data_IF_948172260222
#
_entry.id   IF_948172260222
#
_cell.length_a   1.000
_cell.length_b   1.000
_cell.length_c   1.000
_cell.angle_alpha   90.00
_cell.angle_beta   90.00
_cell.angle_gamma   90.00
#
_symmetry.space_group_name_H-M   'P 1'
#
loop_
_entity.id
_entity.type
_entity.pdbx_description
1 polymer ?
#
# COMPACT_ATOMS: atom_id res chain seq x y z
N UNK A 1 21.04 21.06 0.95
CA UNK A 1 20.32 20.16 1.19
C UNK A 1 19.51 19.77 -0.69
N UNK A 2 19.14 18.14 -0.23
CA UNK A 2 18.24 17.70 -1.44
C UNK A 2 17.17 18.09 -0.97
N UNK A 3 16.05 18.29 -2.17
CA UNK A 3 14.64 18.73 -1.57
C UNK A 3 13.73 17.44 -2.90
N UNK A 4 12.85 16.51 -2.24
CA UNK A 4 12.01 16.74 -3.57
C UNK A 4 10.94 17.44 -3.68
N UNK A 5 10.13 17.87 -4.79
CA UNK A 5 9.13 18.86 -5.37
C UNK A 5 8.02 17.75 -4.85
N UNK A 6 7.04 18.45 -4.11
CA UNK A 6 5.48 17.85 -3.81
C UNK A 6 5.07 17.44 -4.95
N UNK A 7 4.21 16.40 -5.15
CA UNK A 7 2.93 16.07 -6.12
C UNK A 7 2.22 17.02 -6.14
N UNK A 8 1.61 17.18 -7.91
CA UNK A 8 0.85 18.11 -8.24
C UNK A 8 1.55 19.44 -8.19
N UNK A 9 2.69 20.00 -7.98
CA UNK A 9 3.72 20.95 -7.73
C UNK A 9 4.46 21.55 -9.05
N UNK A 10 4.81 22.73 -9.54
CA UNK A 10 5.71 22.79 -10.52
C UNK A 10 7.08 24.10 -9.54
N UNK A 11 8.37 23.48 -10.40
CA UNK A 11 9.49 24.67 -9.46
C UNK A 11 10.23 25.36 -11.32
N UNK A 12 10.03 26.40 -11.33
CA UNK A 12 10.73 27.12 -11.84
C UNK A 12 11.75 27.86 -11.21
N UNK A 13 13.28 27.15 -12.01
CA UNK A 13 14.31 27.79 -11.53
C UNK A 13 14.94 28.97 -12.55
N UNK A 14 15.33 29.99 -11.98
CA UNK A 14 15.25 31.59 -12.83
C UNK A 14 16.64 32.06 -12.29
N UNK A 15 17.02 33.28 -13.00
CA UNK A 15 18.71 33.88 -12.31
C UNK A 15 18.31 34.70 -11.54
N UNK A 16 16.96 34.87 -11.59
CA UNK A 16 16.56 35.77 -10.50
C UNK A 16 16.28 34.94 -8.49
N UNK A 17 15.90 33.54 -8.49
CA UNK A 17 15.45 32.63 -7.96
C UNK A 17 14.81 31.16 -8.11
N UNK A 18 14.55 30.59 -7.30
CA UNK A 18 13.34 29.83 -7.28
C UNK A 18 12.06 29.81 -7.10
N UNK A 19 11.13 29.72 -7.99
CA UNK A 19 9.75 30.13 -7.74
C UNK A 19 9.23 28.28 -7.90
N UNK A 20 8.21 28.20 -6.75
CA UNK A 20 7.51 26.82 -6.82
C UNK A 20 5.81 26.92 -6.55
N UNK A 21 4.90 26.65 -7.03
CA UNK A 21 3.44 26.72 -7.26
C UNK A 21 2.98 25.12 -7.13
N UNK A 22 1.57 25.68 -7.02
CA UNK A 22 0.60 24.13 -7.14
C UNK A 22 0.15 24.48 -8.40
N UNK A 23 -0.30 23.07 -9.04
CA UNK A 23 -0.83 23.28 -10.09
C UNK A 23 -2.24 22.34 -10.04
N UNK A 24 -2.32 21.37 -9.21
CA UNK A 24 -3.18 20.78 -8.77
C UNK A 24 -3.51 20.17 -7.26
N UNK A 25 -4.48 20.06 -6.84
CA UNK A 25 -4.99 19.73 -5.28
C UNK A 25 -6.75 19.10 -5.66
N UNK A 26 -7.11 18.46 -5.11
CA UNK A 26 -8.49 17.62 -5.04
C UNK A 26 -9.54 18.71 -4.35
N UNK A 27 -10.71 19.27 -5.06
CA UNK A 27 -11.69 19.85 -4.15
C UNK A 27 -12.00 19.14 -2.57
N UNK A 28 -11.56 18.86 -1.68
CA UNK A 28 -11.91 18.28 -0.61
C UNK A 28 -13.25 18.84 0.02
N UNK A 29 -13.69 19.94 -0.69
CA UNK A 29 -15.22 21.09 0.13
C UNK A 29 -16.44 20.54 -0.82
N UNK A 30 -15.97 20.27 -1.85
CA UNK A 30 -17.04 19.42 -3.20
C UNK A 30 -17.75 18.14 -2.61
N UNK A 31 -18.72 17.90 -2.42
CA UNK A 31 -19.71 17.00 -2.23
C UNK A 31 -20.53 16.54 -3.59
N UNK A 32 -20.65 15.85 -3.97
CA UNK A 32 -21.48 15.09 -5.08
C UNK A 32 -22.14 14.16 -4.51
N UNK A 33 -23.59 14.68 -4.31
CA UNK A 33 -24.76 13.47 -4.28
C UNK A 33 -25.58 13.15 -5.46
N UNK A 34 -25.90 12.00 -5.98
CA UNK A 34 -26.63 11.51 -6.98
C UNK A 34 -28.06 11.66 -6.44
N UNK A 35 -29.23 11.35 -7.42
CA UNK A 35 -30.44 11.09 -7.63
C UNK A 35 -30.72 10.39 -6.47
N UNK A 36 -29.50 9.10 -6.80
CA UNK A 36 -29.83 7.57 -6.44
C UNK A 36 -28.61 7.44 -5.99
N UNK A 37 -28.70 5.80 -5.45
CA UNK A 37 -27.22 4.96 -5.53
C UNK A 37 -27.18 4.29 -7.19
N UNK A 38 -28.26 4.16 -7.72
CA UNK A 38 -27.76 3.47 -8.91
C UNK A 38 -27.70 4.53 -10.14
N UNK A 39 -27.82 6.15 -9.77
CA UNK A 39 -26.97 6.97 -10.61
C UNK A 39 -25.92 7.21 -10.51
N UNK A 40 -25.19 7.42 -9.39
CA UNK A 40 -24.14 6.94 -8.62
C UNK A 40 -22.73 5.67 -9.35
N UNK A 41 -23.67 5.02 -9.23
CA UNK A 41 -23.35 3.70 -9.77
C UNK A 41 -23.20 3.44 -11.56
N UNK A 42 -24.01 4.37 -11.92
CA UNK A 42 -23.83 3.75 -13.25
C UNK A 42 -22.79 5.02 -13.98
N UNK A 43 -22.70 6.25 -13.18
CA UNK A 43 -21.53 7.44 -12.96
C UNK A 43 -20.03 6.87 -12.68
N UNK A 44 -19.93 6.45 -11.96
CA UNK A 44 -18.94 5.27 -11.89
C UNK A 44 -18.14 4.58 -12.27
N UNK A 45 -19.41 3.45 -13.07
CA UNK A 45 -18.70 2.39 -14.20
C UNK A 45 -18.69 2.77 -15.29
N UNK A 46 -18.97 4.10 -15.81
CA UNK A 46 -18.82 4.97 -16.80
C UNK A 46 -17.67 5.35 -16.41
N UNK A 47 -17.48 6.62 -15.52
CA UNK A 47 -15.97 6.96 -15.46
C UNK A 47 -14.71 5.70 -15.19
N UNK A 48 -15.07 4.93 -14.37
CA UNK A 48 -13.72 3.63 -14.14
C UNK A 48 -13.58 2.92 -15.61
N UNK A 49 -14.76 2.44 -16.40
CA UNK A 49 -14.15 2.24 -18.06
C UNK A 49 -13.80 3.15 -18.91
N UNK A 50 -13.70 4.27 -18.85
CA UNK A 50 -13.04 5.01 -19.36
C UNK A 50 -11.78 5.22 -19.12
N UNK A 51 -11.64 5.28 -17.46
CA UNK A 51 -10.22 5.51 -16.86
C UNK A 51 -9.11 4.38 -17.20
N UNK A 52 -9.88 3.06 -17.61
CA UNK A 52 -8.98 1.61 -18.26
C UNK A 52 -9.03 1.57 -19.08
N UNK A 53 -9.80 1.77 -20.00
CA UNK A 53 -9.42 2.32 -21.11
C UNK A 53 -8.43 2.94 -21.71
N UNK A 54 -8.30 4.36 -21.36
CA UNK A 54 -6.92 5.32 -21.49
C UNK A 54 -5.52 4.46 -20.92
N UNK A 55 -5.94 4.17 -19.95
CA UNK A 55 -4.90 2.91 -19.74
C UNK A 55 -4.32 1.82 -19.90
N UNK A 56 -5.11 1.64 -21.18
CA UNK A 56 -4.89 0.54 -21.85
C UNK A 56 -4.51 0.74 -23.26
N UNK A 57 -4.13 2.22 -23.53
CA UNK A 57 -3.72 3.07 -24.89
C UNK A 57 -2.10 2.57 -24.41
N UNK A 58 -1.82 1.12 -25.81
CA UNK A 58 -0.56 0.96 -25.78
C UNK A 58 -0.25 0.62 -26.91
N UNK A 59 1.07 0.57 -27.99
CA UNK A 59 1.23 0.17 -29.04
C UNK A 59 1.86 -1.54 -28.65
N UNK A 60 2.41 -1.69 -27.17
CA UNK A 60 2.82 -3.78 -27.06
C UNK A 60 1.10 -3.87 -26.01
N UNK A 61 1.35 -4.68 -26.28
CA UNK A 61 1.04 -5.58 -25.14
C UNK A 61 0.39 -5.16 -24.06
N UNK A 62 -0.52 -5.16 -23.17
CA UNK A 62 -0.50 -4.89 -21.76
C UNK A 62 -1.11 -6.15 -20.51
N UNK A 63 -0.55 -5.94 -19.53
CA UNK A 63 -0.78 -6.98 -18.55
C UNK A 63 -1.20 -6.30 -17.15
N UNK A 64 -1.47 -7.29 -16.14
CA UNK A 64 -1.76 -6.59 -15.28
C UNK A 64 -1.03 -6.95 -13.71
N UNK A 65 -1.11 -6.91 -12.93
CA UNK A 65 -0.50 -7.49 -11.63
C UNK A 65 -2.03 -7.75 -10.61
N UNK A 66 -2.28 -8.86 -10.56
CA UNK A 66 -3.73 -9.70 -10.34
C UNK A 66 -3.33 -9.79 -8.65
N UNK A 67 -4.60 -9.41 -8.08
CA UNK A 67 -4.83 -10.47 -6.30
C UNK A 67 -6.04 -10.47 -6.25
N UNK A 68 -6.18 -11.37 -5.60
CA UNK A 68 -7.60 -11.41 -4.68
C UNK A 68 -8.51 -10.57 -4.52
N UNK A 69 -7.97 -9.60 -4.40
CA UNK A 69 -8.37 -7.70 -3.95
C UNK A 69 -9.00 -7.28 -4.64
N UNK A 70 -10.18 -6.28 -4.24
CA UNK A 70 -11.21 -5.97 -5.04
C UNK A 70 -10.52 -4.93 -6.30
N UNK A 71 -9.49 -4.52 -5.91
CA UNK A 71 -8.79 -3.16 -6.97
C UNK A 71 -8.26 -3.69 -7.93
N UNK A 72 -7.73 -4.84 -8.29
CA UNK A 72 -6.77 -5.11 -9.49
C UNK A 72 -8.17 -6.32 -10.21
N UNK A 73 -8.66 -6.97 -9.21
CA UNK A 73 -9.81 -7.84 -10.02
C UNK A 73 -10.75 -6.65 -10.48
N UNK A 74 -11.06 -5.99 -10.46
CA UNK A 74 -12.08 -4.80 -10.64
C UNK A 74 -11.78 -4.30 -12.43
N UNK A 75 -10.48 -4.09 -12.21
CA UNK A 75 -9.30 -3.65 -13.36
C UNK A 75 -9.37 -4.82 -14.55
N UNK A 76 -9.28 -6.04 -13.59
CA UNK A 76 -9.38 -7.22 -14.61
C UNK A 76 -10.47 -7.78 -15.18
N UNK A 77 -11.60 -7.37 -14.80
CA UNK A 77 -13.05 -7.83 -15.07
C UNK A 77 -13.13 -6.28 -16.35
N UNK A 78 -12.71 -5.31 -16.46
CA UNK A 78 -12.85 -4.07 -16.73
C UNK A 78 -11.80 -3.98 -18.17
N UNK A 79 -11.00 -4.45 -17.69
CA UNK A 79 -9.57 -4.27 -18.85
C UNK A 79 -9.55 -5.99 -19.98
N UNK A 80 -10.33 -6.92 -19.12
CA UNK A 80 -10.39 -8.25 -20.14
C UNK A 80 -11.59 -8.17 -20.98
N UNK A 81 -12.63 -7.38 -20.84
CA UNK A 81 -13.64 -7.41 -21.39
C UNK A 81 -13.36 -6.29 -22.32
N UNK A 82 -12.80 -5.19 -22.50
CA UNK A 82 -12.17 -4.35 -23.47
C UNK A 82 -11.16 -4.57 -24.66
N UNK A 83 -10.13 -5.94 -23.84
CA UNK A 83 -9.78 -6.19 -24.94
C UNK A 83 -10.39 -7.32 -25.44
N UNK A 84 -10.93 -7.79 -24.77
CA UNK A 84 -12.03 -9.34 -25.99
C UNK A 84 -12.58 -8.51 -27.30
N UNK A 85 -12.81 -7.33 -26.69
CA UNK A 85 -13.61 -6.78 -28.08
C UNK A 85 -13.05 -6.34 -28.95
N UNK A 86 -11.32 -6.16 -28.69
CA UNK A 86 -10.81 -6.00 -29.48
C UNK A 86 -9.94 -7.61 -30.52
N UNK A 87 -10.52 -8.52 -29.55
CA UNK A 87 -9.46 -9.61 -30.03
C UNK A 87 -8.50 -10.14 -29.42
N UNK A 88 -8.41 -9.31 -28.62
CA UNK A 88 -6.65 -9.75 -27.57
C UNK A 88 -7.31 -10.09 -26.15
N UNK A 89 -6.27 -10.68 -25.43
CA UNK A 89 -6.86 -11.10 -23.97
C UNK A 89 -5.45 -10.51 -23.29
N UNK A 90 -5.73 -10.01 -21.97
CA UNK A 90 -4.92 -9.75 -20.84
C UNK A 90 -4.38 -10.87 -19.94
N UNK A 91 -2.85 -10.52 -20.03
CA UNK A 91 -2.52 -11.15 -19.29
C UNK A 91 -2.47 -10.62 -17.97
N UNK A 92 -2.46 -11.47 -17.35
CA UNK A 92 -2.26 -11.52 -15.51
C UNK A 92 -1.79 -11.96 -14.36
N UNK A 93 -0.79 -11.72 -13.90
CA UNK A 93 0.59 -11.77 -13.40
C UNK A 93 0.09 -11.98 -11.31
N UNK A 94 0.08 -13.17 -11.09
CA UNK A 94 0.20 -13.30 -9.62
C UNK A 94 1.07 -13.82 -8.46
N UNK A 95 1.75 -13.09 -7.82
CA UNK A 95 3.04 -13.73 -6.88
C UNK A 95 2.25 -14.87 -6.09
N UNK A 96 2.68 -16.39 -5.76
CA UNK A 96 2.36 -17.26 -5.27
C UNK A 96 3.27 -17.82 -4.76
N UNK A 97 3.29 -17.92 -2.72
CA UNK A 97 4.45 -18.60 -1.85
C UNK A 97 5.20 -19.43 -2.92
N UNK A 98 6.08 -19.58 -2.62
CA UNK A 98 7.66 -20.84 -2.40
C UNK A 98 6.88 -22.24 -2.70
N UNK A 99 7.34 -23.27 -3.60
CA UNK A 99 7.20 -24.34 -2.99
C UNK A 99 7.39 -24.93 -1.91
N UNK A 100 6.19 -25.70 -1.24
CA UNK A 100 5.87 -26.24 0.04
C UNK A 100 5.90 -25.09 0.74
N UNK A 101 4.89 -24.00 0.70
CA UNK A 101 5.02 -22.41 1.88
C UNK A 101 4.07 -23.74 3.12
N UNK A 102 5.03 -23.69 4.56
CA UNK A 102 3.98 -23.71 5.68
C UNK A 102 3.97 -22.57 6.80
N UNK A 103 4.64 -21.47 6.19
CA UNK A 103 4.54 -20.33 7.46
C UNK A 103 3.39 -19.93 7.49
N UNK A 104 3.11 -19.57 8.68
CA UNK A 104 2.36 -19.18 9.71
C UNK A 104 1.37 -18.25 8.68
N UNK A 105 0.46 -17.98 9.39
CA UNK A 105 -1.09 -16.74 8.54
C UNK A 105 -1.79 -16.43 9.63
N UNK A 106 -1.62 -15.00 9.72
CA UNK A 106 -2.36 -14.17 10.89
C UNK A 106 -3.68 -14.50 10.39
N UNK A 107 -4.32 -14.56 11.43
CA UNK A 107 -6.03 -14.42 11.67
C UNK A 107 -6.85 -13.52 10.92
N UNK A 108 -7.16 -13.96 9.41
CA UNK A 108 -7.87 -12.72 8.84
C UNK A 108 -7.03 -12.66 7.73
N UNK A 109 -6.06 -13.33 7.51
CA UNK A 109 -5.19 -13.20 5.91
C UNK A 109 -4.76 -14.25 5.54
N UNK A 110 -4.35 -14.42 4.41
CA UNK A 110 -4.07 -15.55 3.56
C UNK A 110 -3.47 -15.31 2.94
N UNK A 111 -2.42 -15.92 2.70
CA UNK A 111 -0.69 -16.49 2.13
C UNK A 111 -0.61 -16.55 0.28
N UNK A 112 -1.74 -17.32 -0.01
CA UNK A 112 -1.75 -18.09 -1.42
C UNK A 112 -2.99 -17.31 -2.01
N UNK A 113 -2.89 -16.67 -2.96
CA UNK A 113 -3.99 -15.77 -3.67
C UNK A 113 -4.30 -16.70 -4.74
N UNK A 114 -3.41 -17.86 -5.25
CA UNK A 114 -4.20 -18.96 -6.09
C UNK A 114 -5.27 -19.43 -6.20
N UNK A 115 -6.34 -19.75 -4.73
CA UNK A 115 -7.69 -20.13 -4.87
C UNK A 115 -8.51 -18.84 -5.70
N UNK A 116 -8.21 -17.25 -5.17
CA UNK A 116 -8.92 -16.14 -5.30
C UNK A 116 -8.60 -15.99 -6.88
N UNK A 117 -7.16 -15.72 -7.41
CA UNK A 117 -6.81 -15.54 -9.04
C UNK A 117 -7.11 -16.73 -9.82
N UNK A 118 -7.60 -17.64 -9.33
CA UNK A 118 -8.43 -18.58 -9.93
C UNK A 118 -9.94 -18.99 -10.34
N UNK A 119 -10.29 -18.36 -9.36
CA UNK A 119 -11.55 -18.19 -8.92
C UNK A 119 -11.83 -17.20 -10.16
N UNK A 120 -11.43 -15.58 -10.36
CA UNK A 120 -11.57 -15.06 -11.12
C UNK A 120 -11.28 -15.01 -12.53
N UNK A 121 -10.15 -15.92 -12.68
CA UNK A 121 -9.69 -16.10 -14.39
C UNK A 121 -10.92 -17.31 -14.59
N UNK A 122 -11.56 -18.12 -13.66
CA UNK A 122 -12.47 -18.57 -14.13
C UNK A 122 -13.93 -17.98 -14.87
N UNK A 123 -13.95 -16.95 -14.01
CA UNK A 123 -15.17 -15.76 -14.32
C UNK A 123 -15.13 -14.82 -15.61
N UNK A 124 -13.88 -14.24 -15.18
CA UNK A 124 -13.25 -13.29 -16.23
C UNK A 124 -12.85 -13.83 -17.61
N UNK A 125 -13.91 -12.96 -18.69
CA UNK A 125 -13.33 -13.86 -20.23
C UNK A 125 -11.98 -13.48 -20.60
N UNK A 126 -11.49 -13.99 -21.58
CA UNK A 126 -10.25 -13.30 -22.53
C UNK A 126 -9.02 -12.56 -20.90
N UNK A 127 -9.03 -13.28 -19.78
CA UNK A 127 -8.09 -13.25 -18.86
C UNK A 127 -7.10 -14.55 -18.88
N UNK A 128 -5.49 -14.52 -18.93
CA UNK A 128 -4.87 -15.37 -19.03
C UNK A 128 -4.09 -15.28 -17.93
N UNK A 129 -4.11 -15.85 -16.67
CA UNK A 129 -3.69 -16.24 -15.29
C UNK A 129 -2.20 -16.61 -15.72
N UNK A 130 -1.73 -15.80 -14.89
CA UNK A 130 -0.23 -16.47 -15.24
C UNK A 130 0.70 -16.67 -13.46
N UNK A 131 0.94 -17.60 -12.66
CA UNK A 131 1.84 -17.45 -11.08
C UNK A 131 2.74 -17.57 -11.45
N UNK A 132 3.51 -16.47 -10.77
CA UNK A 132 4.65 -16.05 -10.68
C UNK A 132 5.31 -16.71 -9.47
N UNK A 133 6.58 -17.96 -9.57
CA UNK A 133 7.01 -17.81 -8.26
C UNK A 133 8.45 -17.12 -8.00
N UNK A 134 9.05 -16.71 -7.11
CA UNK A 134 10.00 -16.35 -6.60
C UNK A 134 11.35 -17.00 -5.57
N UNK A 135 11.31 -18.33 -5.93
CA UNK A 135 12.04 -19.47 -5.39
C UNK A 135 13.44 -19.16 -5.53
N UNK A 136 14.24 -18.83 -4.69
CA UNK A 136 15.91 -18.41 -4.95
C UNK A 136 16.18 -17.04 -4.96
N UNK A 137 14.84 -16.14 -5.21
CA UNK A 137 15.14 -14.78 -4.86
C UNK A 137 15.38 -13.88 -3.95
N UNK A 138 16.61 -13.22 -3.97
CA UNK A 138 17.03 -12.20 -2.52
C UNK A 138 16.69 -10.66 -2.57
N UNK A 139 16.25 -10.04 -1.49
CA UNK A 139 15.31 -8.44 -1.82
C UNK A 139 17.09 -7.65 -2.12
N UNK A 140 18.56 -8.21 -1.73
CA UNK A 140 19.57 -7.67 -1.66
C UNK A 140 20.43 -7.51 -3.00
N UNK A 141 19.83 -8.96 -4.10
CA UNK A 141 19.96 -9.04 -5.38
C UNK A 141 19.81 -7.83 -6.00
N UNK A 142 20.73 -7.57 -7.24
CA UNK A 142 21.00 -6.89 -8.30
C UNK A 142 20.70 -5.46 -7.70
N UNK A 143 21.29 -4.65 -6.55
CA UNK A 143 21.44 -3.75 -5.93
C UNK A 143 22.03 -2.54 -6.73
N UNK A 144 23.20 -2.35 -7.18
CA UNK A 144 23.77 -1.17 -7.93
C UNK A 144 23.07 -0.49 -9.22
N UNK A 145 22.40 -1.50 -9.96
CA UNK A 145 21.65 -1.13 -11.38
C UNK A 145 20.17 -0.28 -10.26
N UNK A 146 19.50 -1.03 -9.48
CA UNK A 146 18.29 -0.33 -9.14
C UNK A 146 18.95 0.96 -8.53
N UNK A 147 19.99 1.03 -7.58
CA UNK A 147 20.33 2.44 -7.00
C UNK A 147 20.97 3.50 -7.95
N UNK A 148 21.18 3.11 -9.07
CA UNK A 148 21.53 4.14 -10.25
C UNK A 148 20.40 4.61 -10.82
N UNK A 149 19.32 4.20 -10.67
CA UNK A 149 17.79 4.43 -11.51
C UNK A 149 17.38 4.97 -10.32
N UNK A 150 17.13 4.21 -9.26
CA UNK A 150 16.49 4.65 -8.30
C UNK A 150 16.81 6.16 -7.74
N UNK A 151 18.16 6.25 -7.09
CA UNK A 151 18.67 7.30 -6.78
C UNK A 151 18.72 7.47 -4.66
N UNK A 152 17.63 6.36 -4.48
CA UNK A 152 17.70 6.09 -3.11
C UNK A 152 17.30 4.50 -2.57
N UNK A 153 17.19 4.81 -1.38
CA UNK A 153 17.35 2.86 -0.97
C UNK A 153 15.85 2.49 -1.58
N UNK A 154 15.21 1.09 -1.46
CA UNK A 154 14.58 0.81 -1.69
C UNK A 154 13.29 0.52 -0.64
N UNK A 155 12.52 1.09 -0.35
CA UNK A 155 11.60 1.39 1.09
C UNK A 155 11.23 0.30 1.45
N UNK A 156 10.23 -0.65 0.80
CA UNK A 156 10.03 -1.73 1.06
C UNK A 156 10.35 -2.86 0.40
N UNK A 157 11.53 -3.52 1.09
CA UNK A 157 12.34 -4.85 0.95
C UNK A 157 11.54 -5.84 0.67
N UNK A 158 10.99 -6.45 1.73
CA UNK A 158 10.05 -7.37 1.45
C UNK A 158 9.09 -7.71 0.00
N UNK A 159 8.91 -7.00 -0.54
CA UNK A 159 7.64 -6.54 -1.58
C UNK A 159 8.15 -6.71 -3.27
N UNK A 160 10.00 -6.06 -2.97
CA UNK A 160 10.52 -5.98 -4.14
C UNK A 160 10.76 -6.90 -5.01
N UNK A 161 11.16 -8.04 -4.34
CA UNK A 161 11.24 -9.76 -4.79
C UNK A 161 10.23 -10.21 -5.98
N UNK A 162 8.82 -9.84 -5.38
CA UNK A 162 7.73 -10.59 -5.97
C UNK A 162 7.17 -9.32 -7.16
N UNK A 163 7.55 -8.14 -6.67
CA UNK A 163 7.27 -6.87 -7.58
C UNK A 163 7.97 -6.79 -9.15
N UNK A 164 9.49 -7.44 -8.87
CA UNK A 164 10.59 -7.75 -9.97
C UNK A 164 10.49 -8.95 -11.04
N UNK A 165 10.24 -9.80 -9.82
CA UNK A 165 9.78 -10.69 -10.60
C UNK A 165 8.35 -10.92 -11.43
N UNK A 166 7.43 -10.22 -11.26
CA UNK A 166 6.17 -10.38 -11.84
C UNK A 166 7.31 -9.08 -13.12
N UNK A 167 7.34 -8.21 -13.14
CA UNK A 167 8.14 -7.18 -13.90
C UNK A 167 9.26 -7.63 -14.91
N UNK A 168 9.96 -8.57 -14.61
CA UNK A 168 10.73 -9.09 -15.40
C UNK A 168 9.97 -10.39 -16.36
N UNK A 169 8.86 -10.70 -15.40
CA UNK A 169 8.33 -11.77 -16.66
C UNK A 169 7.49 -11.37 -17.55
N UNK A 170 6.68 -10.20 -17.53
CA UNK A 170 5.84 -9.43 -18.28
C UNK A 170 7.09 -8.87 -19.33
N UNK A 171 8.15 -7.98 -19.03
CA UNK A 171 9.23 -7.60 -20.17
C UNK A 171 9.99 -8.90 -21.06
N UNK A 172 9.91 -9.82 -20.25
CA UNK A 172 10.24 -11.13 -21.34
C UNK A 172 9.22 -11.61 -22.52
N UNK A 173 8.09 -11.77 -22.09
CA UNK A 173 6.74 -12.41 -22.87
C UNK A 173 6.34 -10.82 -23.74
N UNK A 174 7.43 -9.69 -23.90
CA UNK A 174 6.75 -8.34 -24.73
C UNK A 174 6.16 -7.48 -24.46
N UNK A 175 5.22 -7.36 -22.96
CA UNK A 175 4.94 -6.68 -22.13
C UNK A 175 5.41 -5.65 -22.24
N UNK A 176 4.91 -4.55 -22.47
CA UNK A 176 5.84 -2.97 -22.01
C UNK A 176 4.68 -1.85 -21.13
N UNK A 177 3.41 -2.37 -20.89
CA UNK A 177 2.89 -1.82 -19.84
C UNK A 177 2.23 -2.79 -18.70
N UNK A 178 2.07 -2.34 -17.37
CA UNK A 178 1.75 -3.46 -16.26
C UNK A 178 0.43 -2.51 -16.02
N UNK A 179 -0.70 -3.05 -15.71
CA UNK A 179 -1.72 -2.43 -14.71
C UNK A 179 -1.55 -3.03 -13.21
N UNK A 180 -1.75 -2.07 -12.33
CA UNK A 180 -2.23 -2.49 -11.11
C UNK A 180 -3.20 -1.93 -10.27
N UNK A 181 -3.55 -2.30 -9.28
CA UNK A 181 -4.27 -1.38 -8.37
C UNK A 181 -3.70 -0.70 -6.56
N UNK A 182 -2.95 0.07 -7.42
CA UNK A 182 -2.47 0.76 -6.17
C UNK A 182 -3.50 1.82 -6.27
N UNK A 183 -2.87 2.22 -4.62
CA UNK A 183 -3.91 3.35 -4.31
C UNK A 183 -5.87 3.23 -4.13
N UNK A 184 -6.54 2.07 -4.78
CA UNK A 184 -7.25 1.91 -4.98
C UNK A 184 -8.55 1.83 -3.07
N UNK A 185 -7.54 0.98 -1.94
CA UNK A 185 -8.03 1.24 -1.36
C UNK A 185 -8.71 2.62 -0.44
N UNK A 186 -8.07 3.87 -1.21
CA UNK A 186 -8.06 5.32 -0.62
C UNK A 186 -9.39 5.79 -1.91
N UNK A 187 -9.57 5.17 -2.71
CA UNK A 187 -10.50 5.54 -3.85
C UNK A 187 -11.61 4.59 -4.03
N UNK A 188 -11.58 3.95 -4.90
CA UNK A 188 -12.68 2.65 -5.57
C UNK A 188 -13.37 2.03 -4.22
N UNK A 189 -12.45 1.89 -3.71
CA UNK A 189 -12.48 0.41 -2.49
C UNK A 189 -12.23 1.12 -0.94
N UNK A 190 -12.21 2.20 -0.68
CA UNK A 190 -12.45 2.74 0.08
C UNK A 190 -13.30 1.91 1.20
N UNK A 191 -13.12 1.50 2.48
CA UNK A 191 -13.48 1.52 3.67
C UNK A 191 -14.44 1.88 4.36
N UNK A 192 -14.80 3.25 3.72
CA UNK A 192 -15.54 4.00 4.87
C UNK A 192 -15.41 4.58 6.62
N UNK A 193 -14.37 4.21 7.17
CA UNK A 193 -14.03 4.68 8.35
C UNK A 193 -13.84 5.91 8.88
N UNK A 194 -14.45 7.01 8.26
CA UNK A 194 -15.12 8.09 9.11
C UNK A 194 -16.70 7.97 8.94
N UNK A 195 -17.19 7.02 8.64
CA UNK A 195 -18.68 7.18 8.56
C UNK A 195 -19.72 7.24 10.13
N UNK A 196 -19.16 6.47 10.89
CA UNK A 196 -19.73 6.36 12.20
C UNK A 196 -19.46 7.54 13.03
N UNK A 197 -18.39 8.59 12.97
CA UNK A 197 -17.98 9.48 13.51
C UNK A 197 -18.76 10.49 12.81
N UNK A 198 -18.62 10.67 12.01
CA UNK A 198 -19.57 11.46 10.91
C UNK A 198 -21.27 11.74 11.62
N UNK A 199 -21.57 10.69 11.02
CA UNK A 199 -23.11 10.46 11.55
C UNK A 199 -23.14 11.41 13.27
N UNK A 200 -22.46 10.84 14.28
CA UNK A 200 -22.32 11.24 15.61
C UNK A 200 -21.67 12.80 15.77
N UNK A 201 -21.29 12.76 15.18
CA UNK A 201 -20.14 14.58 14.98
C UNK A 201 -21.34 15.49 14.42
N UNK A 202 -22.85 15.03 13.67
CA UNK A 202 -23.37 15.49 12.84
C UNK A 202 -24.57 15.29 14.01
N UNK A 203 -24.69 14.61 14.73
CA UNK A 203 -26.19 14.57 15.47
C UNK A 203 -27.30 13.27 15.03
N UNK A 204 -26.61 12.61 13.95
CA UNK A 204 -27.51 11.92 13.45
C UNK A 204 -27.74 10.41 14.49
N UNK A 205 -27.83 10.67 15.62
CA UNK A 205 -27.88 9.41 16.36
C UNK A 205 -28.75 8.22 15.76
N UNK A 206 -30.14 8.12 15.62
CA UNK A 206 -30.62 7.36 15.08
C UNK A 206 -30.10 6.48 13.49
N UNK A 207 -29.43 7.07 12.78
CA UNK A 207 -29.00 6.69 11.98
C UNK A 207 -27.67 5.59 11.98
N UNK A 208 -26.57 6.12 13.52
CA UNK A 208 -25.64 5.95 13.33
C UNK A 208 -26.15 4.67 14.28
N UNK A 209 -27.48 4.62 15.44
CA UNK A 209 -27.36 3.39 15.98
C UNK A 209 -27.80 2.31 14.49
N UNK A 210 -28.60 2.43 13.38
CA UNK A 210 -29.07 1.57 12.47
C UNK A 210 -27.92 1.01 11.67
N UNK A 211 -26.85 1.98 11.74
CA UNK A 211 -25.65 1.38 11.14
C UNK A 211 -24.99 0.33 12.07
N UNK A 212 -24.36 0.78 13.11
CA UNK A 212 -24.04 -0.33 14.32
C UNK A 212 -24.88 -1.51 14.08
N UNK A 213 -26.49 -1.59 14.26
CA UNK A 213 -26.76 -2.45 14.17
C UNK A 213 -27.05 -3.74 13.25
N UNK A 214 -27.03 -3.17 11.86
CA UNK A 214 -26.30 -3.76 10.30
C UNK A 214 -24.92 -4.49 11.03
N UNK A 215 -23.94 -3.79 11.11
CA UNK A 215 -22.68 -4.79 12.28
C UNK A 215 -22.55 -5.41 13.14
N UNK A 216 -23.32 -5.00 13.51
CA UNK A 216 -24.17 -6.25 14.91
C UNK A 216 -25.08 -7.60 13.95
N UNK A 217 -25.86 -7.43 12.84
CA UNK A 217 -26.46 -8.64 12.25
C UNK A 217 -25.30 -9.51 11.32
N UNK A 218 -24.23 -8.73 11.05
CA UNK A 218 -22.57 -9.41 10.06
C UNK A 218 -21.75 -9.80 11.01
N UNK A 219 -21.39 -9.41 11.81
CA UNK A 219 -20.06 -9.55 13.04
C UNK A 219 -20.61 -9.71 14.24
N UNK A 220 -21.21 -9.59 14.53
CA UNK A 220 -21.69 -9.52 15.88
C UNK A 220 -21.46 -8.29 17.39
N UNK A 221 -22.30 -8.29 17.72
CA UNK A 221 -22.74 -7.33 18.89
C UNK A 221 -21.10 -6.93 19.56
N UNK A 222 -20.13 -7.95 20.06
CA UNK A 222 -18.62 -7.03 20.66
C UNK A 222 -18.02 -6.90 19.31
N UNK A 223 -17.98 -7.02 18.34
CA UNK A 223 -17.15 -6.38 16.98
C UNK A 223 -17.91 -4.98 16.33
N UNK A 224 -19.48 -4.85 16.41
CA UNK A 224 -19.90 -3.90 16.36
C UNK A 224 -19.49 -2.65 17.45
N UNK A 225 -19.34 -3.28 18.69
CA UNK A 225 -19.58 -2.03 19.98
C UNK A 225 -17.89 -1.67 20.09
N UNK A 226 -16.83 -2.56 19.43
CA UNK A 226 -15.87 -1.98 18.72
C UNK A 226 -15.69 -1.03 17.83
N UNK A 227 -16.09 -1.44 16.62
CA UNK A 227 -15.89 -0.52 15.62
C UNK A 227 -16.85 0.63 16.40
N UNK A 228 -17.96 1.08 16.81
CA UNK A 228 -18.53 2.32 17.34
C UNK A 228 -17.36 3.12 18.09
N UNK A 229 -16.99 2.56 19.12
CA UNK A 229 -15.75 3.00 20.09
C UNK A 229 -14.69 3.10 19.04
N UNK A 230 -13.66 2.64 18.11
CA UNK A 230 -13.04 2.94 17.72
C UNK A 230 -13.37 3.86 15.91
N UNK A 231 -14.00 3.60 15.43
CA UNK A 231 -14.68 4.59 14.43
C UNK A 231 -15.41 5.45 14.80
N UNK A 232 -16.68 5.51 15.40
CA UNK A 232 -17.03 6.35 16.05
C UNK A 232 -16.94 7.23 16.75
N UNK A 233 -16.74 7.12 18.51
CA UNK A 233 -16.73 7.47 19.91
C UNK A 233 -15.08 8.41 19.79
N UNK A 234 -14.07 7.39 18.88
CA UNK A 234 -12.49 7.71 19.72
C UNK A 234 -12.23 9.10 18.40
N UNK A 235 -12.74 9.51 17.33
CA UNK A 235 -12.49 10.25 15.92
C UNK A 235 -12.90 11.37 16.75
N UNK A 236 -13.82 11.46 17.65
CA UNK A 236 -14.60 12.52 17.77
C UNK A 236 -13.91 13.29 18.99
N UNK A 237 -13.34 12.18 19.86
CA UNK A 237 -12.31 13.21 21.19
C UNK A 237 -11.63 13.77 20.99
N UNK A 238 -11.49 15.08 21.88
CA UNK A 238 -10.41 16.14 21.94
C UNK A 238 -8.81 15.23 21.66
N UNK A 239 -7.93 15.70 21.23
CA UNK A 239 -6.32 15.93 20.95
C UNK A 239 -5.86 15.31 22.60
N UNK A 240 -6.28 16.24 23.27
CA UNK A 240 -5.61 15.83 25.08
C UNK A 240 -6.29 14.33 25.40
N UNK A 241 -7.76 14.29 25.37
CA UNK A 241 -7.90 12.86 25.96
C UNK A 241 -8.01 11.82 25.60
N UNK A 242 -7.88 11.85 24.35
CA UNK A 242 -7.46 10.55 23.14
C UNK A 242 -5.87 10.31 23.16
N UNK A 243 -4.44 11.34 23.75
CA UNK A 243 -3.46 11.15 23.85
C UNK A 243 -3.00 10.32 25.43
N UNK A 244 -4.10 11.41 26.14
CA UNK A 244 -4.53 10.58 27.69
C UNK A 244 -4.44 9.42 27.94
N UNK A 245 -5.44 8.83 27.02
CA UNK A 245 -6.03 7.12 26.91
C UNK A 245 -4.70 6.45 26.37
N UNK A 246 -3.85 7.20 25.22
CA UNK A 246 -3.12 6.45 24.40
C UNK A 246 -1.70 6.05 25.98
N UNK A 247 -1.42 7.22 26.00
CA UNK A 247 -0.57 7.14 27.44
C UNK A 247 -1.08 6.28 28.43
N UNK A 248 -2.26 6.28 28.76
CA UNK A 248 -2.58 4.84 29.92
C UNK A 248 -2.36 3.58 29.32
N UNK A 249 -2.78 3.35 27.74
CA UNK A 249 -2.47 1.98 27.18
C UNK A 249 -1.34 1.67 26.72
N UNK A 250 -0.42 2.59 26.25
CA UNK A 250 1.04 2.43 26.05
C UNK A 250 1.77 3.60 26.85
N UNK A 251 1.78 3.56 28.06
CA UNK A 251 2.52 4.44 28.83
C UNK A 251 4.21 4.57 28.89
N UNK A 252 5.07 4.48 27.68
CA UNK A 252 6.61 4.35 27.36
C UNK A 252 6.58 4.48 25.45
N UNK A 253 5.13 4.64 24.88
CA UNK A 253 5.72 5.08 23.58
C UNK A 253 4.60 6.26 23.10
N UNK A 254 5.70 7.17 23.22
CA UNK A 254 5.21 8.57 21.74
C UNK A 254 5.51 7.96 20.47
N UNK A 255 4.31 8.12 19.71
CA UNK A 255 4.53 7.71 18.88
C UNK A 255 5.40 8.01 17.57
N UNK A 256 5.71 9.53 17.77
CA UNK A 256 7.18 9.63 17.23
C UNK A 256 8.46 8.73 17.65
N UNK A 257 8.74 8.48 18.88
CA UNK A 257 9.72 7.81 19.39
C UNK A 257 9.54 6.31 18.45
N UNK A 258 8.30 5.19 18.34
CA UNK A 258 7.90 4.30 18.34
C UNK A 258 8.34 4.30 16.86
N UNK A 259 7.90 5.69 15.67
CA UNK A 259 8.30 5.39 14.63
C UNK A 259 9.94 5.40 14.39
N UNK A 260 10.57 5.96 15.48
CA UNK A 260 12.17 6.19 14.90
C UNK A 260 12.71 4.44 15.88
N UNK A 261 12.04 3.70 16.72
CA UNK A 261 11.93 2.59 17.03
C UNK A 261 12.00 1.52 15.74
N UNK A 262 11.22 1.49 15.17
CA UNK A 262 10.91 0.87 13.70
C UNK A 262 11.47 1.34 12.74
N UNK A 263 12.81 2.14 13.16
CA UNK A 263 13.84 2.50 12.03
C UNK A 263 15.01 2.00 12.63
N UNK A 264 15.85 1.91 11.23
CA UNK A 264 17.24 1.12 11.74
C UNK A 264 18.56 2.19 11.61
N UNK A 265 17.78 3.51 11.70
CA UNK A 265 18.94 4.44 11.93
C UNK A 265 19.19 4.82 13.51
N UNK A 266 20.91 4.96 13.65
CA UNK A 266 21.23 5.22 14.82
C UNK A 266 20.59 6.20 15.86
N UNK A 267 20.37 6.19 16.87
CA UNK A 267 19.62 7.00 17.70
C UNK A 267 20.63 8.22 17.73
N UNK A 268 21.13 8.30 18.30
CA UNK A 268 22.83 9.73 18.08
C UNK A 268 22.25 10.21 16.63
N UNK A 269 22.70 9.52 15.72
CA UNK A 269 22.50 10.15 14.31
C UNK A 269 21.13 11.08 13.99
N UNK A 270 20.34 10.09 14.54
CA UNK A 270 18.97 10.47 14.46
C UNK A 270 18.65 12.03 14.97
N UNK A 271 18.74 12.45 16.56
CA UNK A 271 18.86 13.39 17.18
C UNK A 271 19.59 14.40 16.85
N UNK A 272 20.95 14.09 16.33
CA UNK A 272 21.76 15.42 15.61
C UNK A 272 21.06 15.45 14.57
N UNK A 273 20.34 15.42 13.60
CA UNK A 273 19.71 15.39 12.33
C UNK A 273 18.42 16.00 12.51
N UNK A 274 17.96 15.77 13.70
CA UNK A 274 16.82 16.38 13.91
C UNK A 274 15.31 15.51 13.72
N UNK A 275 15.74 14.02 13.71
CA UNK A 275 14.95 13.21 12.99
C UNK A 275 13.75 12.87 14.10
N UNK A 276 13.82 12.82 15.89
CA UNK A 276 13.03 12.92 16.65
C UNK A 276 12.00 13.98 16.38
N UNK A 277 12.13 15.19 15.98
CA UNK A 277 11.27 16.44 15.84
C UNK A 277 9.84 15.84 14.68
N UNK A 278 11.16 15.72 13.37
CA UNK A 278 10.34 15.27 12.18
C UNK A 278 9.37 14.00 12.18
N UNK A 279 10.04 12.85 13.23
CA UNK A 279 9.07 11.73 13.53
C UNK A 279 7.99 12.11 14.36
N UNK A 280 8.16 12.96 15.22
CA UNK A 280 7.38 13.57 16.34
C UNK A 280 5.86 14.21 15.34
N UNK A 281 6.29 15.34 14.32
CA UNK A 281 5.66 15.88 13.67
C UNK A 281 4.78 15.29 12.40
N UNK A 282 5.23 14.01 11.57
CA UNK A 282 4.64 13.49 11.10
C UNK A 282 3.57 12.95 11.64
N UNK A 283 4.03 12.05 12.92
CA UNK A 283 2.99 11.21 13.62
C UNK A 283 2.17 12.43 14.32
N UNK A 284 2.15 13.09 14.65
CA UNK A 284 1.01 14.29 15.17
C UNK A 284 0.38 14.77 13.65
N UNK A 285 0.39 15.11 12.63
CA UNK A 285 0.13 14.75 11.70
C UNK A 285 -0.68 13.52 10.83
N UNK A 286 -0.47 12.85 11.12
CA UNK A 286 -1.09 11.38 11.42
C UNK A 286 -2.53 11.19 12.44
N UNK A 287 -1.93 11.80 13.45
CA UNK A 287 -2.97 11.52 14.81
C UNK A 287 -4.36 12.65 14.56
N UNK A 288 -3.94 13.50 13.58
CA UNK A 288 -4.78 15.10 14.18
C UNK A 288 -5.96 14.84 12.49
N UNK A 289 -5.88 13.72 11.91
CA UNK A 289 -6.65 13.43 10.43
C UNK A 289 -7.67 11.75 10.83
N UNK A 290 -7.60 11.46 12.12
CA UNK A 290 -8.61 10.30 12.25
C UNK A 290 -9.66 11.12 13.43
N UNK A 291 -10.65 11.82 12.12
CA UNK A 291 -11.76 13.08 12.00
C UNK A 291 -13.04 12.90 11.53
N UNK A 292 -14.03 12.90 11.98
CA UNK A 292 -15.61 12.79 11.13
C UNK A 292 -15.22 13.00 9.65
N UNK A 293 -13.97 13.63 9.10
CA UNK A 293 -14.15 13.75 7.37
C UNK A 293 -12.74 12.96 7.26
N UNK A 294 -12.43 12.16 7.03
CA UNK A 294 -11.97 11.29 6.25
C UNK A 294 -11.40 11.49 5.00
N UNK A 295 -11.72 12.48 4.32
CA UNK A 295 -11.07 13.23 2.47
C UNK A 295 -9.97 13.95 2.98
N UNK A 296 -9.20 14.65 3.83
CA UNK A 296 -8.39 15.02 4.37
C UNK A 296 -7.17 14.19 4.60
N UNK A 297 -7.28 12.99 5.06
CA UNK A 297 -6.70 11.84 5.18
C UNK A 297 -6.16 11.01 4.12
N UNK A 298 -7.30 10.68 2.92
CA UNK A 298 -7.12 10.42 1.64
C UNK A 298 -6.40 10.80 0.84
N UNK A 299 -6.95 12.04 0.73
CA UNK A 299 -6.19 12.99 -0.43
C UNK A 299 -4.44 13.39 0.36
N UNK A 300 -3.80 13.32 1.35
CA UNK A 300 -2.83 13.25 2.01
C UNK A 300 -1.76 11.76 1.60
N UNK A 301 -2.67 10.37 1.80
CA UNK A 301 -1.91 9.43 1.73
C UNK A 301 -2.00 9.04 -0.17
N UNK A 302 -2.93 9.71 -0.64
CA UNK A 302 -3.41 9.50 -2.15
C UNK A 302 -1.77 10.94 -2.69
N UNK A 303 -1.56 11.89 -2.19
CA UNK A 303 0.11 12.36 -2.24
C UNK A 303 1.07 11.75 -1.73
N UNK A 304 1.00 11.54 -0.62
CA UNK A 304 2.47 11.00 0.21
C UNK A 304 2.82 9.87 -0.70
N UNK A 305 1.99 8.90 -1.05
CA UNK A 305 2.66 7.57 -2.10
C UNK A 305 3.06 8.07 -3.06
N UNK A 306 3.69 8.99 -3.12
CA UNK A 306 4.60 9.31 -4.68
C UNK A 306 6.00 7.64 -5.02
N UNK A 307 5.05 7.07 -5.80
CA UNK A 307 5.84 6.14 -6.47
C UNK A 307 6.40 6.56 -8.13
N UNK A 308 6.67 7.99 -8.23
CA UNK A 308 7.36 7.92 -10.08
C UNK A 308 8.67 7.60 -9.44
N UNK A 309 9.72 7.29 -8.37
CA UNK A 309 11.21 7.60 -8.82
C UNK A 309 11.00 5.73 -8.80
N UNK A 310 10.20 5.51 -8.45
CA UNK A 310 10.19 3.32 -8.62
C UNK A 310 9.89 3.24 -9.87
N UNK A 311 8.52 4.04 -10.36
CA UNK A 311 8.10 3.67 -11.75
C UNK A 311 9.23 4.40 -12.52
N UNK A 312 9.63 4.83 -12.56
CA UNK A 312 11.38 5.59 -13.41
C UNK A 312 11.70 4.33 -13.45
N UNK A 313 12.25 3.97 -12.06
CA UNK A 313 13.24 3.20 -12.22
C UNK A 313 13.42 1.95 -12.61
N UNK A 314 11.61 1.16 -12.13
CA UNK A 314 11.87 0.05 -13.03
C UNK A 314 11.42 0.04 -14.42
N UNK A 315 11.36 1.17 -15.15
CA UNK A 315 10.75 1.27 -16.34
C UNK A 315 12.26 1.45 -17.11
N UNK A 316 13.58 1.97 -16.50
CA UNK A 316 14.43 1.98 -17.01
C UNK A 316 15.07 0.36 -17.02
N UNK A 317 15.14 -0.09 -15.65
CA UNK A 317 15.70 -1.80 -15.77
C UNK A 317 14.82 -2.41 -16.53
N UNK A 318 13.82 -2.68 -16.48
CA UNK A 318 12.92 -4.01 -17.50
C UNK A 318 12.22 -3.19 -18.15
N UNK A 319 12.18 -2.08 -18.84
CA UNK A 319 11.54 -1.70 -20.11
C UNK A 319 9.92 -1.55 -19.87
N UNK A 320 9.38 -1.71 -18.28
CA UNK A 320 8.02 -1.37 -18.05
C UNK A 320 7.62 -0.32 -17.15
N UNK A 321 6.39 0.03 -18.23
CA UNK A 321 5.89 0.93 -17.43
C UNK A 321 4.79 0.65 -17.08
N UNK A 322 4.84 0.86 -15.26
CA UNK A 322 3.27 0.37 -14.43
C UNK A 322 2.50 1.55 -14.44
N UNK A 323 0.73 0.90 -14.34
CA UNK A 323 -0.06 1.98 -14.36
C UNK A 323 -1.08 1.91 -13.55
N UNK A 324 -1.93 2.71 -12.56
CA UNK A 324 -2.66 2.44 -12.07
C UNK A 324 -3.67 3.29 -12.13
N UNK A 325 -4.97 2.42 -12.80
CA UNK A 325 -6.03 3.03 -13.38
C UNK A 325 -6.88 3.37 -11.34
N UNK A 326 -6.77 3.10 -10.63
CA UNK A 326 -6.85 3.11 -9.43
C UNK A 326 -6.49 4.31 -8.86
N UNK A 327 -5.49 5.11 -9.57
CA UNK A 327 -4.67 6.15 -9.21
C UNK A 327 -5.09 7.63 -9.89
N UNK A 328 -5.95 7.12 -11.28
CA UNK A 328 -5.94 8.63 -12.42
C UNK A 328 -6.91 9.76 -11.31
N UNK A 329 -6.63 10.97 -11.44
CA UNK A 329 -6.92 11.97 -11.15
C UNK A 329 -8.64 12.50 -10.99
N UNK A 330 -8.95 11.54 -12.38
CA UNK A 330 -10.91 12.16 -12.44
C UNK A 330 -11.41 10.94 -11.31
N UNK A 331 -10.68 9.43 -11.37
CA UNK A 331 -11.44 8.72 -10.15
C UNK A 331 -11.33 9.08 -8.67
N UNK A 332 -9.78 9.37 -8.51
CA UNK A 332 -9.69 10.11 -7.44
C UNK A 332 -10.63 11.11 -7.05
N UNK A 333 -10.75 12.62 -7.61
CA UNK A 333 -11.65 13.25 -7.60
C UNK A 333 -13.21 13.27 -7.33
N UNK A 334 -13.58 11.98 -8.12
CA UNK A 334 -14.63 11.13 -8.19
C UNK A 334 -14.76 10.73 -6.99
N UNK A 335 -14.10 9.67 -6.66
CA UNK A 335 -14.24 8.72 -5.28
C UNK A 335 -13.80 9.39 -3.87
N UNK A 336 -13.70 11.01 -3.83
CA UNK A 336 -13.15 11.98 -3.20
C UNK A 336 -14.38 12.82 -2.37
N UNK A 337 -15.29 13.43 -3.81
CA UNK A 337 -16.42 13.87 -3.99
C UNK A 337 -17.30 13.10 -3.76
N UNK A 338 -17.41 11.76 -3.29
CA UNK A 338 -18.86 10.75 -2.65
C UNK A 338 -19.13 11.14 -1.60
N UNK A 339 -20.20 11.04 -1.15
CA UNK A 339 -21.03 11.12 0.23
C UNK A 339 -20.20 9.66 1.01
N UNK A 340 -19.64 9.86 2.21
CA UNK A 340 -19.01 8.31 2.76
C UNK A 340 -20.13 7.11 3.08
N UNK A 341 -21.11 6.83 3.07
CA UNK A 341 -22.44 5.97 2.53
C UNK A 341 -22.11 5.41 1.67
N UNK A 342 -21.90 5.76 0.43
CA UNK A 342 -21.59 5.28 -0.87
C UNK A 342 -20.49 3.76 -0.83
N UNK A 343 -19.78 3.88 0.55
CA UNK A 343 -18.46 3.14 0.51
C UNK A 343 -18.71 2.53 2.18
N UNK A 344 -19.73 3.07 2.77
CA UNK A 344 -20.65 2.32 4.00
C UNK A 344 -21.54 2.56 3.94
N UNK A 345 -22.71 1.36 3.84
CA UNK A 345 -23.80 1.21 4.61
C UNK A 345 -24.49 -0.13 5.35
N UNK A 346 -25.32 -0.03 6.15
CA UNK A 346 -26.35 -1.34 6.83
C UNK A 346 -24.72 -2.47 7.02
N UNK A 347 -23.43 -1.82 7.53
CA UNK A 347 -22.82 -2.91 7.89
C UNK A 347 -22.01 -3.75 6.78
N UNK A 348 -22.53 -3.30 5.28
CA UNK A 348 -21.59 -3.37 4.34
C UNK A 348 -20.09 -2.67 4.70
N UNK A 349 -19.32 -2.68 4.05
CA UNK A 349 -18.11 -1.64 3.40
C UNK A 349 -17.57 -2.53 2.32
N UNK A 350 -16.94 -0.91 1.86
CA UNK A 350 -16.59 -1.12 0.23
C UNK A 350 -17.69 -1.26 -0.74
N UNK A 351 -18.63 -0.71 -0.15
CA UNK A 351 -19.84 -0.76 -1.04
C UNK A 351 -20.22 -0.49 -2.82
N UNK A 352 -19.78 0.76 -2.89
CA UNK A 352 -19.54 1.41 -4.38
C UNK A 352 -18.65 0.14 -5.18
N UNK A 353 -17.80 -0.16 -4.57
CA UNK A 353 -16.62 -1.17 -5.81
C UNK A 353 -17.56 -2.85 -5.66
N UNK A 354 -18.00 -3.04 -4.31
CA UNK A 354 -18.65 -4.62 -4.68
C UNK A 354 -20.25 -4.35 -5.39
N UNK A 355 -20.83 -3.40 -5.55
CA UNK A 355 -22.12 -3.05 -6.15
C UNK A 355 -21.46 -2.82 -8.05
N UNK A 356 -20.53 -2.19 -8.16
CA UNK A 356 -20.03 -1.75 -9.27
C UNK A 356 -19.48 -3.48 -10.07
N UNK A 357 -18.88 -4.76 -8.96
CA UNK A 357 -18.62 -5.35 -9.66
C UNK A 357 -19.57 -7.17 -9.75
N UNK A 358 -20.46 -6.63 -9.07
CA UNK A 358 -21.90 -7.29 -8.86
C UNK A 358 -22.21 -8.15 -9.57
N UNK A 359 -21.77 -9.53 -10.19
CA UNK A 359 -22.03 -10.19 -11.28
C UNK A 359 -20.78 -10.07 -12.17
N UNK A 360 -19.71 -9.43 -12.21
CA UNK A 360 -18.26 -9.35 -12.91
C UNK A 360 -17.10 -9.91 -12.20
N UNK A 361 -17.32 -10.12 -10.90
CA UNK A 361 -16.42 -11.03 -10.27
C UNK A 361 -16.89 -12.19 -9.40
N UNK A 362 -16.25 -12.92 -9.11
CA UNK A 362 -16.83 -14.11 -8.45
C UNK A 362 -16.98 -13.67 -6.56
N UNK A 363 -18.09 -13.88 -6.33
CA UNK A 363 -18.60 -13.89 -4.98
C UNK A 363 -17.76 -14.20 -3.71
N UNK A 364 -16.67 -15.18 -4.05
CA UNK A 364 -15.49 -15.75 -3.07
C UNK A 364 -14.55 -14.39 -3.36
N UNK A 365 -14.72 -13.50 -3.99
CA UNK A 365 -14.09 -12.39 -4.05
C UNK A 365 -14.53 -11.28 -3.68
N UNK A 366 -15.52 -11.62 -4.07
CA UNK A 366 -16.50 -9.94 -3.43
C UNK A 366 -16.93 -10.12 -1.87
N UNK A 367 -17.43 -11.45 -1.25
CA UNK A 367 -17.52 -11.74 -0.29
C UNK A 367 -16.31 -11.51 0.85
N UNK A 368 -14.79 -11.51 0.17
CA UNK A 368 -13.63 -11.38 0.87
C UNK A 368 -13.51 -10.71 2.14
N UNK A 369 -13.21 -11.03 2.98
CA UNK A 369 -12.88 -10.14 4.23
C UNK A 369 -11.57 -10.64 4.85
N UNK A 370 -11.00 -11.08 4.43
CA UNK A 370 -9.66 -11.30 4.57
C UNK A 370 -8.53 -10.48 3.82
N UNK A 371 -7.13 -10.45 4.14
CA UNK A 371 -5.87 -9.48 3.70
C UNK A 371 -4.64 -10.29 3.01
N UNK A 372 -4.80 -10.95 1.52
CA UNK A 372 -3.67 -11.51 1.28
C UNK A 372 -2.30 -10.71 2.00
N UNK A 373 -1.28 -11.65 1.78
CA UNK A 373 0.01 -11.18 2.70
C UNK A 373 0.72 -11.10 1.62
N UNK A 374 1.34 -9.66 1.78
CA UNK A 374 2.49 -9.75 0.71
C UNK A 374 3.70 -10.54 1.47
N UNK A 375 4.44 -10.64 0.67
CA UNK A 375 5.58 -11.15 0.85
C UNK A 375 5.84 -12.33 1.45
N UNK A 376 4.77 -13.38 1.47
CA UNK A 376 4.31 -14.46 2.90
C UNK A 376 5.27 -15.27 3.35
N UNK A 377 6.48 -15.35 2.49
CA UNK A 377 7.53 -15.92 2.62
C UNK A 377 8.91 -14.89 3.08
N UNK A 378 8.77 -13.80 3.25
CA UNK A 378 9.59 -12.93 3.76
C UNK A 378 11.19 -13.87 4.93
N UNK A 379 10.64 -14.37 5.66
CA UNK A 379 11.14 -15.25 6.85
C UNK A 379 11.83 -16.16 6.36
N UNK A 380 11.64 -17.73 5.57
CA UNK A 380 12.24 -18.54 4.84
C UNK A 380 13.23 -17.74 3.73
N UNK A 381 13.04 -17.26 3.17
CA UNK A 381 13.53 -16.20 2.33
C UNK A 381 15.01 -15.72 2.87
N UNK A 382 14.97 -14.94 3.99
CA UNK A 382 15.63 -14.38 5.41
C UNK A 382 16.99 -15.41 5.80
N UNK A 383 15.95 -16.52 6.19
CA UNK A 383 16.81 -17.92 6.80
C UNK A 383 17.49 -18.50 5.63
N UNK A 384 17.23 -18.41 4.25
CA UNK A 384 17.78 -19.22 3.58
C UNK A 384 18.69 -18.46 2.73
N UNK A 385 18.82 -17.21 2.70
CA UNK A 385 20.12 -16.33 2.37
C UNK A 385 20.64 -15.58 3.56
N UNK A 386 21.24 -16.81 4.86
CA UNK A 386 21.64 -16.47 5.76
C UNK A 386 23.38 -16.06 5.19
N UNK A 387 23.69 -16.95 4.57
CA UNK A 387 25.03 -16.51 4.00
C UNK A 387 25.21 -15.49 3.34
N UNK A 388 24.35 -15.05 2.62
CA UNK A 388 24.62 -13.72 1.90
C UNK A 388 24.19 -12.40 3.32
N UNK A 389 23.55 -12.50 3.81
CA UNK A 389 22.92 -11.57 5.00
C UNK A 389 24.16 -11.53 6.41
N UNK A 390 24.80 -12.37 6.48
CA UNK A 390 26.11 -12.41 7.20
C UNK A 390 27.48 -11.69 6.58
N UNK A 391 27.69 -12.14 4.96
CA UNK A 391 28.31 -11.09 4.35
C UNK A 391 28.02 -10.03 4.33
N UNK A 392 26.82 -9.57 4.04
CA UNK A 392 26.47 -8.03 4.05
C UNK A 392 26.75 -7.01 5.29
N UNK A 393 25.99 -7.89 6.37
CA UNK A 393 26.32 -7.28 7.55
C UNK A 393 28.02 -7.00 7.94
N UNK A 394 28.60 -7.90 7.55
CA UNK A 394 30.59 -7.67 7.43
C UNK A 394 31.11 -6.62 6.92
N UNK A 395 30.28 -6.38 5.85
CA UNK A 395 30.38 -5.29 4.74
C UNK A 395 30.01 -3.77 5.42
N UNK A 396 28.81 -3.67 6.15
CA UNK A 396 28.74 -2.82 6.76
C UNK A 396 29.09 -2.50 8.10
N UNK A 397 29.45 -3.49 8.88
CA UNK A 397 30.59 -3.05 9.71
C UNK A 397 31.68 -2.32 9.24
N UNK A 398 32.25 -2.56 8.00
CA UNK A 398 33.27 -1.85 7.35
C UNK A 398 33.17 -0.38 6.63
N UNK A 399 31.86 -0.33 6.77
CA UNK A 399 31.61 1.27 5.63
C UNK A 399 31.02 2.02 6.84
N UNK A 400 32.25 3.15 6.55
CA UNK A 400 31.85 4.57 7.58
C UNK A 400 30.61 5.10 7.71
N UNK A 401 30.31 5.06 6.36
CA UNK A 401 28.61 5.96 6.34
C UNK A 401 27.72 4.95 7.24
N UNK A 402 27.75 3.25 7.05
CA UNK A 402 27.12 2.85 7.37
C UNK A 402 26.88 2.56 8.99
N UNK A 403 28.14 2.48 9.83
CA UNK A 403 28.84 2.95 10.79
C UNK A 403 28.20 3.68 11.81
N UNK A 404 27.74 5.56 10.65
CA UNK A 404 27.18 6.75 11.34
C UNK A 404 25.86 6.29 11.17
N UNK A 405 25.37 5.98 10.18
CA UNK A 405 23.96 6.03 10.31
C UNK A 405 23.23 5.13 10.87
N UNK A 406 23.89 3.85 10.67
CA UNK A 406 22.63 2.83 11.07
C UNK A 406 22.87 2.44 12.46
N UNK A 407 22.03 2.22 13.07
CA UNK A 407 22.21 1.11 14.40
C UNK A 407 22.32 -0.35 14.29
N UNK A 408 24.05 -0.78 13.43
CA UNK A 408 24.65 -1.87 13.75
C UNK A 408 24.62 -3.04 14.83
N UNK A 409 24.85 -2.55 15.68
CA UNK A 409 24.81 -3.23 16.70
C UNK A 409 23.36 -3.76 16.94
N UNK A 410 22.63 -3.74 16.91
CA UNK A 410 20.66 -3.29 16.70
C UNK A 410 20.44 -4.26 15.59
N UNK A 411 20.73 -4.46 14.26
CA UNK A 411 20.66 -5.41 13.37
C UNK A 411 21.53 -6.24 13.67
N UNK A 412 22.99 -6.45 13.97
CA UNK A 412 23.51 -8.15 14.55
C UNK A 412 22.35 -8.40 16.17
N UNK A 413 22.18 -7.87 16.88
CA UNK A 413 21.17 -8.36 17.40
C UNK A 413 20.35 -9.74 17.29
N UNK A 414 19.52 -8.40 16.09
CA UNK A 414 18.01 -8.86 15.85
C UNK A 414 18.24 -10.28 14.76
N UNK A 415 19.77 -10.20 13.99
CA UNK A 415 19.89 -11.23 13.39
C UNK A 415 20.26 -12.58 14.36
N UNK A 416 21.00 -12.87 15.28
CA UNK A 416 21.49 -13.33 15.70
C UNK A 416 20.16 -14.17 16.91
N UNK A 417 19.47 -13.07 16.97
CA UNK A 417 17.77 -13.36 17.75
C UNK A 417 16.96 -14.24 16.81
N UNK A 418 17.08 -13.96 15.57
CA UNK A 418 16.05 -14.96 14.63
C UNK A 418 15.65 -15.89 15.34
N UNK A 419 14.35 -16.09 15.06
CA UNK A 419 13.28 -17.03 15.71
C UNK A 419 13.68 -18.64 15.07
N UNK A 420 13.48 -19.86 15.98
CA UNK A 420 13.62 -20.93 15.00
C UNK A 420 12.59 -21.43 13.61
N UNK A 421 11.68 -20.30 13.77
CA UNK A 421 10.57 -21.03 12.84
C UNK A 421 9.54 -19.63 12.39
N UNK A 422 8.69 -19.31 11.40
CA UNK A 422 8.37 -18.53 10.95
C UNK A 422 7.22 -18.04 11.66
N UNK A 423 7.02 -18.79 12.46
CA UNK A 423 5.46 -19.37 13.63
C UNK A 423 5.90 -17.76 14.34
N UNK A 424 7.45 -18.06 14.65
CA UNK A 424 7.95 -17.47 16.24
C UNK A 424 8.01 -15.77 15.58
N UNK A 425 8.53 -15.68 14.33
CA UNK A 425 7.97 -14.10 13.82
C UNK A 425 7.09 -13.96 13.33
N UNK A 426 6.46 -14.47 13.22
CA UNK A 426 4.56 -13.61 12.77
C UNK A 426 4.23 -12.49 13.97
N UNK A 427 3.96 -12.90 14.86
CA UNK A 427 4.10 -12.67 16.11
C UNK A 427 4.71 -10.63 16.31
N UNK A 428 5.81 -10.82 15.70
CA UNK A 428 6.22 -9.23 15.79
C UNK A 428 7.53 -9.21 14.15
N UNK A 429 6.82 -8.97 13.44
CA UNK A 429 7.27 -8.63 12.08
C UNK A 429 8.22 -7.82 11.88
N UNK A 430 7.68 -6.42 12.33
CA UNK A 430 7.93 -4.95 12.08
C UNK A 430 9.39 -5.25 12.61
N UNK A 431 10.07 -5.46 13.89
CA UNK A 431 11.91 -5.31 13.63
C UNK A 431 12.21 -6.25 12.74
N UNK A 432 12.01 -7.31 11.82
CA UNK A 432 12.50 -8.08 11.27
C UNK A 432 12.39 -7.14 9.41
N UNK A 433 11.20 -7.06 9.58
CA UNK A 433 11.17 -6.46 7.97
C UNK A 433 11.72 -4.74 7.66
N UNK A 434 11.44 -3.92 9.04
CA UNK A 434 11.25 -2.58 8.49
C UNK A 434 13.19 -2.36 9.48
N UNK A 435 13.45 -2.71 10.56
CA UNK A 435 14.51 -2.99 10.87
C UNK A 435 15.71 -3.85 10.57
N UNK A 436 15.45 -4.99 10.39
CA UNK A 436 16.55 -5.99 9.73
C UNK A 436 16.63 -5.54 7.96
N UNK A 437 15.40 -5.85 7.68
CA UNK A 437 15.49 -5.75 6.08
C UNK A 437 15.91 -4.27 5.82
N UNK A 438 14.94 -3.64 6.03
CA UNK A 438 15.48 -2.16 6.10
C UNK A 438 16.39 -1.52 5.99
N UNK A 439 17.43 -1.77 7.31
CA UNK A 439 19.03 -1.73 7.27
C UNK A 439 19.77 -2.46 6.72
N UNK A 440 19.15 -3.75 6.45
CA UNK A 440 20.37 -3.84 5.23
C UNK A 440 20.31 -3.47 4.01
N UNK A 441 18.97 -3.05 3.44
CA UNK A 441 18.97 -2.21 1.93
C UNK A 441 19.48 -0.95 2.17
N UNK A 442 19.14 0.15 3.28
CA UNK A 442 19.47 1.82 3.57
C UNK A 442 21.65 1.07 3.49
N UNK A 443 21.88 0.74 4.71
CA UNK A 443 23.36 0.00 4.34
C UNK A 443 23.77 -0.40 3.24
N UNK A 444 23.57 -0.93 2.68
CA UNK A 444 23.84 -1.05 0.81
C UNK A 444 23.56 -0.42 0.26
N UNK A 445 22.73 0.87 0.06
CA UNK A 445 22.53 1.71 -0.80
C UNK A 445 24.06 2.67 -0.34
N UNK A 446 24.24 3.14 1.16
CA UNK A 446 25.11 4.36 1.99
C UNK A 446 26.54 3.98 1.26
N UNK A 447 26.69 2.29 1.82
CA UNK A 447 28.01 1.77 1.08
C UNK A 447 28.24 1.52 -0.37
N UNK A 448 27.14 1.29 -1.24
CA UNK A 448 27.25 2.10 -2.54
C UNK A 448 27.57 3.56 -3.18
N UNK A 449 27.09 4.21 -2.27
CA UNK A 449 27.35 5.98 -2.27
C UNK A 449 28.71 6.22 -1.52
N UNK A 450 29.37 5.51 -0.98
CA UNK A 450 30.33 5.63 -0.38
C UNK A 450 31.52 5.18 -0.90
N UNK A 451 31.46 3.43 -1.93
CA UNK A 451 32.20 3.04 -2.82
C UNK A 451 32.24 4.39 -4.05
N UNK A 452 31.87 5.05 -4.31
CA UNK A 452 31.86 6.08 -5.39
C UNK A 452 30.77 5.64 -6.80
N UNK A 453 29.87 6.17 -6.74
CA UNK A 453 29.03 5.83 -7.91
C UNK A 453 29.35 6.32 -9.31
#
# INVERSE_FOLDING_TARGET
GVNALPSGHWLRASRAGVETGCFWQPDLDREQRFASDDECLEAFNALFERVVADHLASTTPVALQLSGGLDSSAIAAVAAAQLGERGARLAAYTEVPRAGFEGAQPRGMYADETPLVTAIAGMVAHLDLNLVRTDGDFFLDDLPGMFEHLEAPFRNTANRVWIEAILRTAGARGQRVLLDGMQGNLTLSWHGSGWLASLLGAGQWNEAARQVQGMARTRGWPRAGRALIGQGVLPLLPDAWWLGLNRLRHPRQDAGQALLAASPINPAFAAAHGAPDLAHERSNAVRARLRANTRPLRDEALATQDFGAYLSAYRAMVGVDMRSPTADVRLAEFCLALPEDQFWRDGESRRLIRRAMAGRLPPAVLDNNQRGMQAADWFERLVAARTQVDAELARLERSAMAQRVLDLPRLRALYDRLPANAAGATGDFVPYIYVLQGGLMLGAFLRWFEEGA
#
